data_IF_634873741406
#
_entry.id   IF_634873741406
#
_cell.length_a   1.000
_cell.length_b   1.000
_cell.length_c   1.000
_cell.angle_alpha   90.00
_cell.angle_beta   90.00
_cell.angle_gamma   90.00
#
_symmetry.space_group_name_H-M   'P 1'
#
loop_
_entity.id
_entity.type
_entity.pdbx_description
1 polymer ?
#
# COMPACT_ATOMS: atom_id res chain seq x y z
N UNK A 1 -29.96 52.82 -43.89
CA UNK A 1 -28.99 51.71 -44.39
C UNK A 1 -28.87 51.54 -42.24
N UNK A 2 -29.61 50.48 -41.83
CA UNK A 2 -29.74 49.83 -40.29
C UNK A 2 -29.39 48.68 -40.15
N UNK A 3 -27.76 48.14 -39.82
CA UNK A 3 -27.23 47.23 -39.38
C UNK A 3 -27.70 46.34 -38.22
N UNK A 4 -28.06 45.19 -38.10
CA UNK A 4 -28.42 44.47 -36.72
C UNK A 4 -26.85 43.44 -36.49
N UNK A 5 -26.77 43.83 -35.72
CA UNK A 5 -25.22 43.04 -35.36
C UNK A 5 -26.27 41.87 -34.83
N UNK A 6 -26.34 40.32 -34.82
CA UNK A 6 -26.89 39.56 -33.81
C UNK A 6 -25.80 38.71 -33.40
N UNK A 7 -25.80 38.79 -31.95
CA UNK A 7 -24.74 37.89 -31.17
C UNK A 7 -25.02 36.38 -31.17
N UNK A 8 -24.34 35.47 -31.24
CA UNK A 8 -24.59 34.29 -31.26
C UNK A 8 -23.80 33.80 -29.86
N UNK A 9 -24.37 33.53 -28.52
CA UNK A 9 -23.84 32.99 -27.45
C UNK A 9 -23.77 31.60 -28.06
N UNK A 10 -22.22 30.85 -27.98
CA UNK A 10 -22.45 29.29 -28.04
C UNK A 10 -22.44 28.93 -26.50
N UNK A 11 -23.41 28.17 -26.11
CA UNK A 11 -22.95 27.61 -24.96
C UNK A 11 -22.68 26.09 -25.28
N UNK A 12 -21.48 26.08 -24.79
CA UNK A 12 -20.67 24.84 -24.68
C UNK A 12 -21.14 23.79 -23.56
N UNK A 13 -21.89 22.87 -23.58
CA UNK A 13 -22.20 22.05 -23.33
C UNK A 13 -20.79 21.12 -22.27
N UNK A 14 -20.39 21.19 -21.26
CA UNK A 14 -19.67 20.41 -20.67
C UNK A 14 -19.82 19.12 -20.27
N UNK A 15 -19.67 18.54 -21.22
CA UNK A 15 -19.96 16.92 -21.03
C UNK A 15 -19.41 15.93 -19.77
N UNK A 16 -20.11 16.17 -18.66
CA UNK A 16 -19.87 15.31 -17.57
C UNK A 16 -19.93 14.13 -17.87
N UNK A 17 -18.28 13.37 -17.64
CA UNK A 17 -17.73 11.85 -17.87
C UNK A 17 -18.58 11.04 -16.54
N UNK A 18 -19.27 9.84 -17.03
CA UNK A 18 -19.48 9.51 -15.36
C UNK A 18 -18.27 9.13 -14.72
N UNK A 19 -18.14 9.32 -13.44
CA UNK A 19 -17.33 8.98 -12.68
C UNK A 19 -17.58 7.16 -12.82
N UNK A 20 -16.42 7.10 -13.07
CA UNK A 20 -16.22 5.33 -13.56
C UNK A 20 -16.56 4.68 -11.94
N UNK A 21 -17.58 4.01 -11.68
CA UNK A 21 -17.71 3.54 -10.50
C UNK A 21 -16.72 2.21 -10.22
N UNK A 22 -16.03 2.37 -9.18
CA UNK A 22 -15.35 1.66 -8.44
C UNK A 22 -16.00 0.58 -8.21
N UNK A 23 -15.27 -0.51 -8.61
CA UNK A 23 -15.97 -1.81 -8.79
C UNK A 23 -15.37 -1.80 -6.92
N UNK A 24 -16.84 -2.96 -6.57
CA UNK A 24 -16.92 -3.05 -4.99
C UNK A 24 -15.83 -3.65 -4.80
N UNK A 25 -14.83 -4.55 -5.53
CA UNK A 25 -13.23 -5.45 -5.22
C UNK A 25 -12.43 -4.42 -4.90
N UNK A 26 -12.47 -3.04 -5.42
CA UNK A 26 -10.87 -2.07 -5.59
C UNK A 26 -10.20 -2.43 -4.51
N UNK A 27 -10.83 -2.56 -3.13
CA UNK A 27 -10.09 -2.98 -1.92
C UNK A 27 -9.15 -3.95 -1.61
N UNK A 28 -9.31 -4.69 -2.40
CA UNK A 28 -8.00 -6.04 -2.29
C UNK A 28 -6.82 -5.57 -3.15
N UNK A 29 -7.19 -5.13 -4.82
CA UNK A 29 -5.85 -5.42 -5.55
C UNK A 29 -5.07 -4.31 -5.50
N UNK A 30 -3.92 -4.75 -5.35
CA UNK A 30 -2.82 -4.01 -5.46
C UNK A 30 -2.07 -4.23 -6.70
N UNK A 31 -1.42 -2.82 -7.07
CA UNK A 31 -0.19 -3.37 -7.81
C UNK A 31 0.50 -3.91 -7.77
N UNK A 32 1.28 -4.94 -8.19
CA UNK A 32 2.26 -5.66 -8.06
C UNK A 32 3.54 -5.87 -9.32
N UNK A 33 4.59 -5.52 -8.67
CA UNK A 33 5.95 -5.15 -9.74
C UNK A 33 6.73 -5.93 -9.30
N UNK A 34 7.87 -6.18 -10.35
CA UNK A 34 8.90 -6.77 -10.25
C UNK A 34 9.67 -5.79 -9.85
N UNK A 35 11.27 -6.52 -9.70
CA UNK A 35 12.04 -5.53 -9.61
C UNK A 35 13.09 -5.45 -10.87
N UNK A 36 12.78 -5.76 -11.73
CA UNK A 36 13.10 -5.25 -13.15
C UNK A 36 11.98 -4.40 -13.67
N UNK A 37 10.79 -4.29 -13.15
CA UNK A 37 10.08 -3.48 -13.97
C UNK A 37 10.53 -1.48 -12.92
N UNK A 38 11.10 -1.83 -11.93
CA UNK A 38 12.35 -0.56 -11.06
C UNK A 38 13.64 0.39 -11.43
N UNK A 39 13.82 -0.64 -12.80
CA UNK A 39 14.93 -0.22 -13.66
C UNK A 39 14.13 0.74 -14.35
N UNK A 40 13.03 1.34 -14.73
CA UNK A 40 12.33 2.21 -14.97
C UNK A 40 11.42 2.99 -14.13
N UNK A 41 11.17 4.49 -13.54
CA UNK A 41 9.58 4.49 -12.58
C UNK A 41 8.88 4.10 -12.94
N UNK A 42 8.11 3.57 -12.20
CA UNK A 42 6.91 2.88 -12.45
C UNK A 42 5.86 3.89 -11.29
N UNK A 43 4.99 4.81 -12.19
CA UNK A 43 4.15 5.72 -11.73
C UNK A 43 2.83 4.83 -11.25
N UNK A 44 2.44 5.01 -9.85
CA UNK A 44 1.03 3.91 -9.43
C UNK A 44 -0.02 5.66 -9.14
N UNK A 45 -1.03 6.02 -10.13
CA UNK A 45 -1.95 7.15 -9.77
C UNK A 45 -2.46 6.71 -8.24
N UNK A 46 -3.27 7.67 -7.67
CA UNK A 46 -4.19 7.28 -6.93
C UNK A 46 -5.50 7.45 -8.07
N UNK A 47 -6.66 6.97 -7.04
CA UNK A 47 -8.18 6.58 -7.58
C UNK A 47 -8.43 7.72 -8.06
N UNK A 48 -8.44 9.37 -7.61
CA UNK A 48 -8.71 10.31 -8.05
C UNK A 48 -7.88 11.11 -8.84
N UNK A 49 -6.93 10.39 -9.68
CA UNK A 49 -6.21 10.58 -10.19
C UNK A 49 -5.06 11.90 -10.03
N UNK A 50 -5.61 12.48 -8.71
CA UNK A 50 -4.73 13.95 -8.27
C UNK A 50 -3.30 13.38 -8.07
N UNK A 51 -2.77 12.68 -7.39
CA UNK A 51 -1.82 12.33 -6.99
C UNK A 51 -1.49 11.10 -7.28
N UNK A 52 0.26 10.27 -7.24
CA UNK A 52 1.03 9.13 -7.84
C UNK A 52 1.77 8.86 -6.59
N UNK A 53 2.20 7.66 -6.46
CA UNK A 53 3.45 7.14 -5.63
C UNK A 53 4.43 6.33 -6.96
N UNK A 54 5.21 7.33 -7.00
CA UNK A 54 6.44 6.67 -8.14
C UNK A 54 7.62 5.74 -7.10
N UNK A 55 7.47 4.45 -7.52
CA UNK A 55 8.51 4.02 -7.31
C UNK A 55 9.56 3.72 -8.30
N UNK A 56 10.91 3.62 -7.79
CA UNK A 56 11.90 3.69 -8.76
C UNK A 56 13.13 3.06 -7.63
N UNK A 57 14.33 1.91 -8.65
CA UNK A 57 14.86 1.39 -7.70
C UNK A 57 15.45 0.13 -8.01
N UNK A 58 16.54 -0.18 -8.63
CA UNK A 58 17.09 -1.43 -8.82
C UNK A 58 18.47 -1.13 -9.95
N UNK A 59 20.35 -0.53 -9.29
CA UNK A 59 21.23 -0.15 -9.79
C UNK A 59 22.11 -1.61 -9.47
N UNK A 60 22.37 -2.50 -10.49
CA UNK A 60 23.36 -3.20 -10.61
C UNK A 60 23.78 -3.67 -8.88
N UNK A 61 23.59 -4.80 -8.43
CA UNK A 61 23.60 -6.10 -7.75
C UNK A 61 24.73 -5.80 -6.95
N UNK A 62 25.91 -5.14 -7.03
CA UNK A 62 26.84 -5.17 -5.90
C UNK A 62 26.59 -4.76 -4.56
N UNK A 63 25.95 -3.54 -4.36
CA UNK A 63 25.92 -2.65 -3.15
C UNK A 63 25.10 -1.78 -2.24
N UNK A 64 23.59 -1.84 -3.13
CA UNK A 64 22.84 -1.93 -2.40
C UNK A 64 21.15 -1.80 -3.12
N UNK A 65 20.64 -3.14 -2.19
CA UNK A 65 19.10 -3.44 -2.79
C UNK A 65 18.61 -2.89 -1.96
N UNK A 66 17.48 -1.47 -2.73
CA UNK A 66 17.03 -0.66 -2.20
C UNK A 66 16.28 0.39 -3.32
N UNK A 67 15.38 0.47 -3.07
CA UNK A 67 14.63 1.72 -4.14
C UNK A 67 14.20 3.11 -3.15
N UNK A 68 13.73 4.09 -3.93
CA UNK A 68 12.65 5.44 -3.59
C UNK A 68 11.60 4.98 -4.17
N UNK A 69 10.92 5.69 -2.73
CA UNK A 69 9.81 6.07 -3.35
C UNK A 69 9.07 7.25 -2.92
N UNK A 70 8.31 8.22 -4.16
CA UNK A 70 8.32 9.23 -4.48
C UNK A 70 6.96 9.76 -4.34
N UNK A 71 6.61 10.41 -3.74
CA UNK A 71 4.73 10.94 -3.69
C UNK A 71 4.88 12.19 -4.51
N UNK A 72 3.84 12.67 -5.46
CA UNK A 72 3.50 13.67 -6.08
C UNK A 72 1.66 14.25 -5.89
N UNK A 73 1.95 15.47 -6.28
CA UNK A 73 0.18 15.81 -6.13
C UNK A 73 0.42 16.81 -7.89
N UNK A 74 0.17 16.79 -9.12
CA UNK A 74 0.15 17.24 -10.12
C UNK A 74 1.93 16.70 -10.42
N UNK A 75 2.48 17.51 -11.02
CA UNK A 75 4.00 17.86 -10.70
C UNK A 75 4.93 17.92 -9.97
N UNK A 76 4.31 18.29 -8.59
CA UNK A 76 5.01 19.02 -7.21
C UNK A 76 5.20 17.45 -6.75
N UNK A 77 6.54 17.51 -5.80
CA UNK A 77 6.99 16.36 -5.18
C UNK A 77 6.45 16.42 -3.38
N UNK A 78 5.78 16.12 -3.10
CA UNK A 78 5.60 16.16 -1.84
C UNK A 78 6.33 15.35 -0.92
N UNK A 79 6.98 14.50 -0.98
CA UNK A 79 7.71 13.83 -0.42
C UNK A 79 8.52 12.80 -0.90
N UNK A 80 9.78 12.33 -0.12
CA UNK A 80 10.71 11.09 -0.54
C UNK A 80 11.32 10.26 0.67
N UNK A 81 11.29 8.45 0.03
CA UNK A 81 11.56 8.11 1.18
C UNK A 81 12.64 6.90 0.53
N UNK A 82 13.70 6.74 1.07
CA UNK A 82 14.56 5.72 1.04
C UNK A 82 14.26 4.48 1.35
N UNK A 83 14.07 3.12 0.27
CA UNK A 83 13.39 2.10 1.00
C UNK A 83 15.30 1.03 0.58
N UNK A 84 15.19 0.25 1.88
CA UNK A 84 16.20 -0.68 1.88
C UNK A 84 15.74 -2.31 1.61
N UNK A 85 16.41 -3.23 1.07
CA UNK A 85 16.11 -4.78 0.84
C UNK A 85 14.78 -5.00 -0.11
N UNK A 86 14.57 -3.35 -1.03
CA UNK A 86 13.38 -3.84 -2.05
C UNK A 86 13.54 -4.93 -3.41
N UNK A 87 13.69 -5.82 -3.08
CA UNK A 87 14.03 -6.90 -3.69
C UNK A 87 13.03 -8.18 -4.32
N UNK A 88 12.21 -8.45 -4.08
CA UNK A 88 11.16 -9.43 -4.54
C UNK A 88 9.75 -8.73 -3.59
N UNK A 89 8.73 -9.53 -4.21
CA UNK A 89 7.34 -9.17 -3.58
C UNK A 89 6.83 -7.38 -3.39
N UNK A 90 6.90 -7.21 -4.35
CA UNK A 90 6.81 -5.76 -4.49
C UNK A 90 4.84 -5.57 -4.27
N UNK A 91 4.43 -4.82 -3.69
CA UNK A 91 2.76 -4.40 -3.68
C UNK A 91 2.87 -3.03 -3.13
N UNK A 92 2.16 -2.64 -4.31
CA UNK A 92 1.53 -1.36 -4.01
C UNK A 92 0.01 -0.82 -4.17
N UNK A 93 -0.28 -0.14 -2.67
CA UNK A 93 -2.22 0.12 -3.16
C UNK A 93 -2.42 1.63 -2.32
N UNK A 94 -3.17 2.27 -3.09
CA UNK A 94 -3.97 2.95 -2.67
C UNK A 94 -4.89 3.07 -2.48
N UNK A 95 -5.70 3.37 -1.24
CA UNK A 95 -7.02 3.83 -0.47
C UNK A 95 -7.79 3.95 -1.65
N UNK A 96 -9.41 3.67 -1.82
CA UNK A 96 -9.68 3.97 -2.64
C UNK A 96 -10.17 5.59 -2.36
N UNK A 97 -10.46 6.37 -1.23
CA UNK A 97 -10.33 7.68 -1.20
C UNK A 97 -8.99 8.69 -1.31
N UNK A 98 -8.20 8.11 -2.27
CA UNK A 98 -6.93 8.63 -2.54
C UNK A 98 -6.26 9.08 -1.55
N UNK A 99 -6.35 8.88 -0.09
CA UNK A 99 -5.98 9.97 1.21
C UNK A 99 -5.10 8.99 1.84
N UNK A 100 -4.61 7.73 1.30
CA UNK A 100 -3.62 6.52 1.78
C UNK A 100 -2.75 6.07 0.60
N UNK A 101 -1.68 5.33 1.06
CA UNK A 101 -1.47 3.78 0.12
C UNK A 101 -0.67 3.06 1.01
N UNK A 102 -0.07 1.56 0.91
CA UNK A 102 0.55 0.80 1.18
C UNK A 102 1.73 1.04 0.16
N UNK A 103 2.67 0.44 0.76
CA UNK A 103 3.88 -0.33 0.10
C UNK A 103 4.13 -1.38 1.10
N UNK A 104 4.39 -2.79 0.30
CA UNK A 104 4.87 -3.82 0.87
C UNK A 104 5.69 -4.62 -0.28
N UNK A 105 6.81 -5.72 0.57
CA UNK A 105 7.73 -5.82 -0.18
C UNK A 105 8.42 -6.28 0.83
N UNK A 106 9.41 -7.75 0.23
CA UNK A 106 10.29 -8.79 0.93
C UNK A 106 11.44 -8.31 0.50
N UNK A 107 12.70 -8.02 1.16
CA UNK A 107 14.17 -8.22 1.17
C UNK A 107 14.82 -9.26 1.09
N UNK A 108 14.36 -10.35 0.70
CA UNK A 108 14.74 -12.09 0.33
C UNK A 108 13.83 -12.55 -0.46
N UNK A 109 13.00 -12.44 -1.25
CA UNK A 109 12.25 -13.38 -1.91
C UNK A 109 11.29 -13.76 -1.44
N UNK A 110 11.12 -15.43 -1.59
CA UNK A 110 9.98 -16.20 -0.72
C UNK A 110 10.83 -16.97 0.75
N UNK A 111 11.69 -16.39 1.18
CA UNK A 111 12.44 -16.51 2.79
C UNK A 111 13.24 -15.09 3.50
N UNK A 112 12.95 -14.44 2.79
CA UNK A 112 13.07 -13.17 3.23
C UNK A 112 11.66 -12.22 3.84
N UNK A 113 12.10 -11.38 4.42
CA UNK A 113 11.35 -10.48 5.61
C UNK A 113 10.06 -9.93 4.74
N UNK A 114 8.99 -10.10 4.95
CA UNK A 114 7.81 -9.17 4.51
C UNK A 114 7.87 -7.93 5.15
N UNK A 115 8.44 -6.29 4.21
CA UNK A 115 7.93 -5.79 5.33
C UNK A 115 6.69 -4.82 4.84
N UNK A 116 6.07 -4.24 5.48
CA UNK A 116 4.50 -2.92 5.08
C UNK A 116 4.86 -1.70 5.50
N UNK A 117 5.01 -0.72 5.00
CA UNK A 117 4.69 0.56 5.14
C UNK A 117 3.24 1.31 4.74
N UNK A 118 3.34 2.34 5.69
CA UNK A 118 1.51 2.69 5.31
C UNK A 118 2.00 4.25 5.28
N UNK A 119 1.55 5.11 4.35
CA UNK A 119 1.84 6.63 4.42
C UNK A 119 0.05 7.12 4.34
N UNK A 120 0.26 8.02 5.20
CA UNK A 120 -1.15 8.82 4.68
C UNK A 120 -0.69 10.27 3.96
N UNK A 121 -1.56 10.83 2.95
CA UNK A 121 -2.03 11.81 2.03
C UNK A 121 -2.55 12.97 2.76
N UNK A 122 -2.13 13.79 3.49
CA UNK A 122 -2.83 14.95 3.69
C UNK A 122 -2.53 16.45 3.25
N UNK A 123 -4.02 16.82 2.27
CA UNK A 123 -3.24 17.98 1.69
C UNK A 123 -2.11 17.91 0.86
N UNK A 124 -0.85 19.01 1.24
CA UNK A 124 0.45 18.73 0.89
C UNK A 124 1.39 17.73 1.47
N UNK A 125 0.80 17.26 2.56
CA UNK A 125 1.74 16.36 3.37
C UNK A 125 1.57 14.84 2.94
N UNK A 126 2.82 14.13 2.90
CA UNK A 126 3.06 12.95 3.03
C UNK A 126 3.41 12.61 4.39
N UNK A 127 2.70 11.53 5.26
CA UNK A 127 3.21 10.96 6.48
C UNK A 127 3.52 9.53 6.39
N UNK A 128 4.64 8.62 6.92
CA UNK A 128 4.42 7.31 7.58
C UNK A 128 4.04 7.44 8.53
N UNK A 129 2.43 6.26 8.51
CA UNK A 129 1.63 6.18 9.94
C UNK A 129 2.54 4.38 10.71
N UNK A 130 2.51 5.01 11.97
CA UNK A 130 2.96 3.80 12.80
C UNK A 130 2.20 2.21 12.83
N UNK A 131 1.28 2.00 12.04
CA UNK A 131 0.09 1.05 11.95
C UNK A 131 0.61 -0.44 11.92
N UNK A 132 1.58 -0.44 10.72
CA UNK A 132 2.00 -2.13 10.66
C UNK A 132 2.55 -2.22 12.25
N UNK A 133 3.89 -1.46 12.28
CA UNK A 133 5.15 -1.63 13.38
C UNK A 133 4.03 -1.28 14.92
N UNK A 134 3.05 -1.36 15.26
CA UNK A 134 2.22 -1.19 16.22
C UNK A 134 1.73 -2.81 16.23
N UNK A 135 1.08 -3.38 15.59
CA UNK A 135 0.11 -4.72 14.99
C UNK A 135 1.53 -5.92 14.82
N UNK A 136 2.79 -5.65 14.63
CA UNK A 136 4.10 -6.20 14.69
C UNK A 136 4.67 -6.16 15.75
N UNK A 137 4.39 -5.28 16.42
CA UNK A 137 4.76 -5.30 18.15
C UNK A 137 3.79 -5.93 19.08
N UNK A 138 3.08 -5.99 18.58
CA UNK A 138 1.79 -6.56 19.76
C UNK A 138 1.76 -7.89 19.23
N UNK A 139 1.76 -8.69 17.74
CA UNK A 139 2.41 -10.18 17.93
C UNK A 139 3.72 -10.49 18.14
N UNK A 140 4.78 -9.89 18.42
CA UNK A 140 5.57 -10.29 19.24
C UNK A 140 5.87 -10.42 20.33
N UNK A 141 4.69 -10.20 21.22
CA UNK A 141 5.02 -10.05 22.91
C UNK A 141 4.19 -11.54 22.98
N UNK A 142 3.84 -12.41 21.83
CA UNK A 142 3.29 -13.86 21.95
C UNK A 142 4.27 -15.03 20.98
N UNK A 143 4.10 -14.07 20.13
CA UNK A 143 4.90 -14.71 18.81
C UNK A 143 5.91 -14.38 17.96
N UNK A 144 6.98 -14.96 18.18
CA UNK A 144 7.78 -13.94 17.71
C UNK A 144 9.23 -15.13 17.33
N UNK A 145 9.72 -15.14 15.66
CA UNK A 145 10.97 -16.06 15.77
C UNK A 145 12.32 -15.20 16.23
N UNK A 146 13.17 -15.80 17.16
CA UNK A 146 14.08 -14.55 17.68
C UNK A 146 15.26 -14.62 16.66
N UNK A 147 15.25 -15.66 15.48
CA UNK A 147 16.15 -15.39 14.69
C UNK A 147 16.19 -14.53 13.20
N UNK A 148 14.74 -14.31 13.03
CA UNK A 148 14.53 -13.32 11.73
C UNK A 148 13.52 -12.37 12.22
N UNK A 149 12.87 -12.04 13.45
CA UNK A 149 11.85 -11.10 13.49
C UNK A 149 10.79 -12.07 12.53
N UNK A 150 9.95 -11.34 12.68
CA UNK A 150 7.97 -11.77 11.98
C UNK A 150 8.04 -11.14 11.15
N UNK A 151 7.52 -11.87 9.67
CA UNK A 151 6.45 -11.50 8.52
C UNK A 151 5.42 -10.08 8.96
N UNK A 152 5.27 -9.28 8.26
CA UNK A 152 3.94 -8.12 8.15
C UNK A 152 3.75 -8.51 6.49
N UNK A 153 2.27 -8.24 6.56
CA UNK A 153 1.32 -8.34 5.21
C UNK A 153 0.66 -7.42 5.19
N UNK A 154 0.18 -6.30 4.15
CA UNK A 154 -1.16 -5.74 3.82
C UNK A 154 -2.33 -6.68 3.60
N UNK A 155 -3.14 -6.98 3.99
CA UNK A 155 -4.32 -7.00 3.21
C UNK A 155 -5.20 -6.47 2.29
N UNK A 156 -6.00 -5.51 2.74
CA UNK A 156 -6.75 -4.88 2.10
C UNK A 156 -6.99 -3.68 3.19
N UNK A 157 -7.90 -2.10 2.55
CA UNK A 157 -8.34 -1.36 3.15
C UNK A 157 -9.54 -1.75 3.37
N UNK A 158 -10.00 -0.90 4.83
CA UNK A 158 -11.18 -0.41 5.01
C UNK A 158 -11.52 1.01 5.26
N UNK A 159 -13.21 0.83 5.45
CA UNK A 159 -13.42 2.54 5.63
C UNK A 159 -13.09 3.26 4.96
N UNK A 160 -12.81 3.38 3.73
CA UNK A 160 -11.78 3.71 2.60
C UNK A 160 -10.24 3.74 2.78
N UNK A 161 -9.69 4.60 3.44
CA UNK A 161 -8.60 4.75 4.11
C UNK A 161 -7.93 4.70 5.98
N UNK A 162 -9.59 4.76 6.38
CA UNK A 162 -9.52 4.97 8.18
C UNK A 162 -8.66 3.25 8.67
N UNK A 163 -8.99 2.44 7.86
CA UNK A 163 -8.73 1.56 8.42
C UNK A 163 -7.71 0.59 7.70
N UNK A 164 -7.01 -0.50 7.99
CA UNK A 164 -6.42 -1.59 7.24
C UNK A 164 -6.09 -2.84 8.02
N UNK A 165 -6.34 -3.94 7.16
CA UNK A 165 -5.99 -4.88 7.85
C UNK A 165 -4.83 -5.52 7.23
N UNK A 166 -4.27 -6.64 8.62
CA UNK A 166 -2.28 -6.48 7.88
C UNK A 166 -2.60 -7.86 8.76
N UNK A 167 -1.97 -9.01 8.03
CA UNK A 167 -1.61 -10.07 8.33
C UNK A 167 0.23 -10.05 8.97
N UNK A 168 0.18 -11.04 10.22
CA UNK A 168 1.21 -11.26 10.91
C UNK A 168 2.04 -12.49 11.08
N UNK A 169 2.60 -13.13 10.50
CA UNK A 169 3.42 -14.45 10.49
C UNK A 169 4.89 -14.92 11.18
N UNK A 170 4.94 -15.91 12.17
CA UNK A 170 6.37 -16.23 12.32
C UNK A 170 6.59 -17.74 11.39
N UNK A 171 8.02 -16.93 10.59
CA UNK A 171 8.43 -17.37 9.42
C UNK A 171 8.06 -19.13 9.82
N UNK A 172 7.96 -20.10 8.73
CA UNK A 172 7.33 -21.36 8.65
C UNK A 172 8.83 -22.06 8.69
N UNK A 173 9.64 -21.90 9.36
CA UNK A 173 10.90 -22.20 9.46
C UNK A 173 11.18 -23.04 11.06
N UNK A 174 12.08 -23.91 11.11
CA UNK A 174 12.44 -24.66 12.19
C UNK A 174 13.05 -24.26 13.23
N UNK A 175 13.87 -22.99 12.99
CA UNK A 175 14.90 -21.93 13.86
C UNK A 175 13.74 -20.99 14.30
N UNK A 176 12.23 -21.00 13.92
CA UNK A 176 11.58 -20.07 15.20
C UNK A 176 10.60 -20.92 15.90
N UNK A 177 11.15 -22.62 16.04
CA UNK A 177 10.52 -23.13 16.95
C UNK A 177 9.37 -23.39 17.14
N UNK A 178 8.23 -23.59 18.27
CA UNK A 178 6.92 -23.71 18.62
C UNK A 178 5.91 -23.19 17.74
N UNK A 179 6.19 -21.63 17.26
CA UNK A 179 5.40 -20.82 16.66
C UNK A 179 5.79 -20.85 15.56
N UNK A 180 6.57 -21.68 14.51
CA UNK A 180 6.78 -21.27 13.22
C UNK A 180 5.20 -21.50 12.46
N UNK A 181 5.94 -20.74 11.30
CA UNK A 181 3.98 -20.79 10.37
C UNK A 181 3.01 -20.03 11.27
N UNK A 182 2.93 -19.70 12.58
CA UNK A 182 1.56 -19.12 13.24
C UNK A 182 1.70 -17.54 12.52
N UNK A 183 0.07 -17.49 12.16
CA UNK A 183 -0.23 -15.97 11.55
C UNK A 183 -1.35 -15.91 12.55
N UNK A 184 -1.29 -14.67 12.74
CA UNK A 184 -2.56 -14.04 13.09
C UNK A 184 -2.91 -12.55 12.43
N UNK A 185 -4.23 -12.13 12.58
CA UNK A 185 -4.24 -10.55 11.77
C UNK A 185 -4.46 -9.60 12.96
N UNK A 186 -4.72 -8.36 12.46
CA UNK A 186 -5.31 -7.17 12.98
C UNK A 186 -5.73 -5.93 11.89
N UNK A 187 -6.69 -5.73 12.62
CA UNK A 187 -7.89 -4.38 11.95
C UNK A 187 -6.87 -3.34 12.99
N UNK A 188 -6.66 -1.82 12.07
CA UNK A 188 -5.53 -1.30 13.02
C UNK A 188 -6.37 0.34 12.20
N UNK A 189 -6.84 1.12 13.09
CA UNK A 189 -6.55 2.42 12.65
C UNK A 189 -5.83 3.13 11.89
N UNK A 190 -5.71 3.97 10.67
CA UNK A 190 -4.30 4.40 9.98
C UNK A 190 -4.21 5.71 10.60
N UNK A 191 -4.51 6.45 11.34
CA UNK A 191 -4.20 7.89 11.51
C UNK A 191 -3.71 7.91 12.91
N UNK A 192 -3.58 6.27 13.61
CA UNK A 192 -2.70 6.34 15.20
C UNK A 192 -1.97 5.58 15.41
N UNK A 193 -2.83 4.52 14.44
CA UNK A 193 -2.34 2.86 14.58
C UNK A 193 -2.86 1.74 16.01
N UNK A 194 -3.99 2.36 16.28
CA UNK A 194 -4.83 1.87 17.06
C UNK A 194 -5.12 0.17 16.56
N UNK A 195 -5.14 -0.57 17.90
CA UNK A 195 -5.51 -2.08 17.13
C UNK A 195 -7.20 -1.99 17.61
N UNK A 196 -7.81 -2.13 16.47
CA UNK A 196 -9.48 -1.97 16.95
C UNK A 196 -10.04 -3.72 16.63
N UNK A 197 -9.15 -4.65 16.27
CA UNK A 197 -9.46 -6.13 16.24
C UNK A 197 -8.10 -6.59 16.03
N UNK A 198 -8.09 -8.37 16.68
CA UNK A 198 -7.35 -8.91 16.19
C UNK A 198 -8.06 -10.05 15.90
N UNK A 199 -7.25 -10.58 14.69
CA UNK A 199 -7.87 -11.49 14.29
C UNK A 199 -7.30 -13.05 14.73
N UNK A 200 -8.03 -14.26 14.91
CA UNK A 200 -7.23 -15.20 14.72
C UNK A 200 -7.06 -15.97 13.38
N UNK A 201 -6.37 -17.08 13.20
CA UNK A 201 -6.01 -17.27 12.37
C UNK A 201 -6.95 -17.73 11.30
N UNK A 202 -8.34 -18.61 11.74
CA UNK A 202 -9.19 -19.03 10.50
C UNK A 202 -9.82 -17.76 10.15
N UNK A 203 -9.62 -16.65 10.82
CA UNK A 203 -10.27 -15.06 10.27
C UNK A 203 -9.68 -14.48 9.66
N UNK A 204 -8.66 -14.67 9.92
CA UNK A 204 -7.11 -13.70 8.42
C UNK A 204 -7.15 -14.22 8.26
N UNK A 205 -7.03 -15.81 7.58
CA UNK A 205 -7.06 -16.31 6.73
C UNK A 205 -8.53 -16.27 5.81
N UNK A 206 -9.39 -16.03 6.22
CA UNK A 206 -10.41 -15.82 5.67
C UNK A 206 -10.49 -14.42 4.98
N UNK A 207 -10.33 -13.12 5.55
CA UNK A 207 -9.85 -12.03 4.74
C UNK A 207 -8.57 -12.03 3.81
N UNK A 208 -7.58 -12.91 4.29
CA UNK A 208 -6.67 -13.13 2.67
C UNK A 208 -7.32 -13.60 1.37
N UNK A 209 -8.18 -14.98 1.67
CA UNK A 209 -8.74 -15.60 0.53
C UNK A 209 -9.86 -14.43 -0.03
N UNK A 210 -10.77 -13.79 0.97
CA UNK A 210 -11.47 -13.03 0.27
C UNK A 210 -11.35 -11.81 -0.95
N UNK A 211 -9.72 -11.49 -0.57
CA UNK A 211 -9.28 -10.66 -1.34
C UNK A 211 -8.36 -11.15 -2.79
N UNK A 212 -7.73 -12.26 -2.09
CA UNK A 212 -7.02 -13.01 -3.18
C UNK A 212 -8.07 -13.83 -4.40
N UNK A 213 -8.13 -12.66 -5.28
CA UNK A 213 -8.71 -13.43 -6.60
C UNK A 213 -7.91 -14.24 -6.97
N UNK A 214 -7.51 -15.19 -6.92
CA UNK A 214 -6.66 -16.43 -7.38
C UNK A 214 -7.59 -17.74 -7.23
#
# INVERSE_FOLDING_TARGET
MRFRLLALVAFSLVGASPLAGASDNDHCRAQVLMPEDLKQTQEIPSPDGQRRAALSGYREFKDSEGGLLQVFQGRKLLRQFRLRGLSAGIYIKWAPDSAAFYLMWSDGGAIGNYHVRVFRVKADRVLEVPTTRIAEMDFAKKHYCRARGNNVYAVHWLADSGEIVVSTEVYPTSDCGKDLGFTAGYLVHTDDGTIIKRFLEPEIEWEIKSCSAF
#
